data_IF_974605236385
#
_entry.id   IF_974605236385
#
_cell.length_a   1.000
_cell.length_b   1.000
_cell.length_c   1.000
_cell.angle_alpha   90.00
_cell.angle_beta   90.00
_cell.angle_gamma   90.00
#
_symmetry.space_group_name_H-M   'P 1'
#
loop_
_entity.id
_entity.type
_entity.pdbx_description
1 polymer ?
#
# COMPACT_ATOMS: atom_id res chain seq x y z
N UNK A 1 -5.58 -0.46 -11.92
CA UNK A 1 -5.32 -2.10 -12.22
C UNK A 1 -4.92 -2.86 -10.79
N UNK A 2 -4.47 -2.19 -9.36
CA UNK A 2 -4.66 -2.50 -8.34
C UNK A 2 -6.15 -2.71 -7.38
N UNK A 3 -6.69 -2.28 -7.35
CA UNK A 3 -8.35 -1.90 -6.61
C UNK A 3 -9.11 -3.38 -7.04
N UNK A 4 -9.27 -3.53 -8.16
CA UNK A 4 -9.61 -4.96 -8.62
C UNK A 4 -8.95 -6.26 -8.24
N UNK A 5 -7.40 -6.36 -8.73
CA UNK A 5 -6.22 -6.92 -8.27
C UNK A 5 -6.62 -7.34 -6.83
N UNK A 6 -6.85 -6.20 -6.19
CA UNK A 6 -6.77 -6.63 -5.02
C UNK A 6 -7.69 -7.15 -3.92
N UNK A 7 -9.47 -6.97 -4.64
CA UNK A 7 -10.17 -7.38 -4.30
C UNK A 7 -10.49 -8.94 -4.97
N UNK A 8 -9.82 -9.03 -5.96
CA UNK A 8 -9.67 -10.78 -6.62
C UNK A 8 -8.64 -11.64 -5.58
N UNK A 9 -7.65 -10.69 -5.10
CA UNK A 9 -6.57 -11.45 -4.23
C UNK A 9 -6.87 -11.26 -3.05
N UNK A 10 -7.50 -10.58 -2.43
CA UNK A 10 -8.60 -11.46 -1.45
C UNK A 10 -9.48 -12.37 -1.68
N UNK A 11 -9.98 -12.32 -2.44
CA UNK A 11 -11.13 -13.67 -2.55
C UNK A 11 -10.36 -14.77 -2.84
N UNK A 12 -9.29 -14.81 -3.56
CA UNK A 12 -8.33 -15.90 -3.69
C UNK A 12 -8.21 -16.24 -2.41
N UNK A 13 -7.06 -16.04 -1.67
CA UNK A 13 -6.69 -16.41 -0.69
C UNK A 13 -7.72 -16.50 0.82
N UNK A 14 -8.56 -16.28 0.97
CA UNK A 14 -9.47 -16.65 1.63
C UNK A 14 -9.94 -17.69 1.36
N UNK A 15 -10.69 -17.54 -0.16
CA UNK A 15 -11.77 -19.25 -0.90
C UNK A 15 -10.34 -19.90 -0.45
N UNK A 16 -8.86 -19.58 -0.81
CA UNK A 16 -7.63 -21.12 -0.25
C UNK A 16 -7.94 -21.38 1.19
N UNK A 17 -8.04 -20.52 1.92
CA UNK A 17 -8.33 -20.44 3.61
C UNK A 17 -8.94 -21.68 3.53
N UNK A 18 -10.46 -21.75 3.23
CA UNK A 18 -11.13 -22.45 3.59
C UNK A 18 -11.35 -23.81 2.61
N UNK A 19 -10.69 -23.59 1.46
CA UNK A 19 -10.53 -24.89 0.37
C UNK A 19 -9.56 -26.28 1.37
N UNK A 20 -8.50 -25.26 1.86
CA UNK A 20 -7.28 -26.05 2.61
C UNK A 20 -8.11 -26.84 3.73
N UNK A 21 -8.90 -26.26 4.11
CA UNK A 21 -9.91 -26.80 5.51
C UNK A 21 -10.60 -28.07 4.85
N UNK A 22 -10.66 -27.92 3.47
CA UNK A 22 -12.02 -28.62 3.26
C UNK A 22 -13.80 -28.26 3.26
N UNK A 23 -13.72 -27.05 3.69
CA UNK A 23 -14.85 -26.42 3.58
C UNK A 23 -15.30 -25.19 2.09
N UNK A 24 -16.43 -25.22 2.42
CA UNK A 24 -16.73 -24.06 1.48
C UNK A 24 -16.15 -22.76 1.35
N UNK A 25 -15.88 -21.89 1.10
CA UNK A 25 -15.63 -20.67 0.86
C UNK A 25 -16.91 -19.28 0.97
N UNK A 26 -18.08 -20.28 0.81
CA UNK A 26 -19.49 -19.37 0.69
C UNK A 26 -20.12 -19.28 2.17
N UNK A 27 -19.39 -19.08 3.20
CA UNK A 27 -20.13 -18.95 4.58
C UNK A 27 -19.54 -17.50 4.87
N UNK A 28 -20.73 -17.07 6.19
CA UNK A 28 -20.66 -15.59 6.43
C UNK A 28 -19.16 -16.07 7.67
N UNK A 29 -18.52 -16.80 7.93
CA UNK A 29 -16.94 -17.02 8.44
C UNK A 29 -16.37 -16.46 7.56
N UNK A 30 -16.36 -16.50 5.88
CA UNK A 30 -15.47 -16.06 5.03
C UNK A 30 -15.53 -14.28 5.36
N UNK A 31 -14.05 -14.03 5.41
CA UNK A 31 -13.74 -12.71 5.90
C UNK A 31 -14.56 -11.31 4.96
N UNK A 32 -14.49 -11.98 3.70
CA UNK A 32 -14.17 -10.94 2.78
C UNK A 32 -16.18 -10.89 2.80
N UNK A 33 -16.74 -12.11 2.41
CA UNK A 33 -17.96 -12.42 2.44
C UNK A 33 -18.71 -11.29 3.50
N UNK A 34 -18.07 -11.60 4.56
CA UNK A 34 -18.89 -11.02 5.83
C UNK A 34 -18.61 -9.16 5.87
N UNK A 35 -17.62 -9.15 5.23
CA UNK A 35 -17.12 -7.46 4.90
C UNK A 35 -18.33 -6.79 3.90
N UNK A 36 -18.45 -6.99 3.20
CA UNK A 36 -19.20 -6.80 1.91
C UNK A 36 -21.02 -6.99 1.93
N UNK A 37 -21.27 -7.87 3.21
CA UNK A 37 -22.51 -7.94 3.80
C UNK A 37 -23.05 -6.79 4.38
N UNK A 38 -21.74 -6.95 5.90
CA UNK A 38 -21.57 -5.50 6.48
C UNK A 38 -21.48 -3.99 5.85
N UNK A 39 -20.98 -4.16 4.70
CA UNK A 39 -20.68 -2.67 4.01
C UNK A 39 -22.28 -2.55 3.39
N UNK A 40 -23.06 -3.74 2.90
CA UNK A 40 -23.87 -3.48 2.21
C UNK A 40 -25.65 -3.33 2.89
N UNK A 41 -25.33 -3.83 4.32
CA UNK A 41 -26.39 -3.44 5.42
C UNK A 41 -25.75 -2.13 6.02
N UNK A 42 -24.78 -1.70 5.77
CA UNK A 42 -24.25 -0.26 6.80
C UNK A 42 -25.24 1.18 5.54
N UNK A 43 -25.09 0.86 4.18
CA UNK A 43 -25.35 1.77 3.17
C UNK A 43 -26.73 1.75 2.97
N UNK A 44 -27.62 0.26 3.42
CA UNK A 44 -29.00 -0.03 3.13
C UNK A 44 -29.48 0.54 4.18
N UNK A 45 -28.79 0.63 5.42
CA UNK A 45 -29.57 1.30 6.94
C UNK A 45 -29.64 2.92 6.77
N UNK A 46 -28.43 3.27 5.77
CA UNK A 46 -27.91 5.01 6.15
C UNK A 46 -29.21 5.07 4.74
N UNK A 47 -29.48 4.43 3.62
CA UNK A 47 -30.26 5.09 2.74
C UNK A 47 -31.64 5.35 3.19
N UNK A 48 -31.87 4.00 4.07
CA UNK A 48 -33.30 3.73 5.11
C UNK A 48 -33.72 5.14 5.74
N UNK A 49 -32.50 5.44 6.73
CA UNK A 49 -32.81 6.52 7.49
C UNK A 49 -32.90 8.07 6.56
N UNK A 50 -31.90 8.12 6.18
CA UNK A 50 -31.77 9.45 5.52
C UNK A 50 -31.90 9.51 3.72
N UNK A 51 -32.98 8.73 3.28
CA UNK A 51 -33.61 8.85 2.06
C UNK A 51 -32.67 8.53 0.85
N UNK A 52 -32.58 8.59 -0.52
CA UNK A 52 -31.70 8.36 -1.61
C UNK A 52 -30.53 9.48 -1.86
N UNK A 53 -30.91 11.09 -1.21
CA UNK A 53 -30.10 11.65 -1.19
C UNK A 53 -28.72 11.52 -0.72
N UNK A 54 -28.35 10.48 -0.08
CA UNK A 54 -27.12 10.01 0.72
C UNK A 54 -26.41 9.26 -0.74
N UNK A 55 -26.91 8.69 -1.71
CA UNK A 55 -26.05 7.55 -2.21
C UNK A 55 -25.39 8.33 -2.69
N UNK A 56 -24.71 9.44 -3.30
CA UNK A 56 -24.16 10.40 -3.84
C UNK A 56 -22.88 10.32 -3.17
N UNK A 57 -23.15 10.48 -1.69
CA UNK A 57 -21.93 10.58 -0.47
C UNK A 57 -21.31 9.21 -0.26
N UNK A 58 -22.07 8.55 -0.06
CA UNK A 58 -21.96 7.00 -0.11
C UNK A 58 -20.82 6.65 -0.84
N UNK A 59 -21.14 6.99 -2.14
CA UNK A 59 -20.34 6.45 -3.49
C UNK A 59 -18.85 7.29 -3.65
N UNK A 60 -19.20 8.58 -3.18
CA UNK A 60 -17.64 9.47 -3.28
C UNK A 60 -16.90 8.63 -2.37
N UNK A 61 -17.51 8.42 -1.05
CA UNK A 61 -16.71 8.27 0.20
C UNK A 61 -15.90 7.15 -0.14
N UNK A 62 -16.84 5.90 -0.61
CA UNK A 62 -16.27 4.75 -1.23
C UNK A 62 -15.13 4.72 -2.01
N UNK A 63 -15.04 5.38 -2.93
CA UNK A 63 -14.25 5.81 -4.17
C UNK A 63 -13.13 6.51 -3.43
N UNK A 64 -13.21 7.79 -2.39
CA UNK A 64 -12.44 8.53 -2.01
C UNK A 64 -11.33 7.03 -0.80
N UNK A 65 -12.03 6.83 0.09
CA UNK A 65 -11.61 5.67 0.53
C UNK A 65 -10.45 4.77 0.40
N UNK A 66 -11.39 3.35 -0.76
CA UNK A 66 -10.23 2.86 -1.45
C UNK A 66 -8.91 4.12 -1.88
N UNK A 67 -9.42 5.10 -2.44
CA UNK A 67 -7.88 5.62 -3.07
C UNK A 67 -6.94 5.97 -2.44
N UNK A 68 -7.61 6.68 -1.00
CA UNK A 68 -6.60 6.74 -0.40
C UNK A 68 -5.58 5.62 0.08
N UNK A 69 -6.46 4.36 0.46
CA UNK A 69 -5.70 3.72 0.59
C UNK A 69 -4.70 3.34 -0.47
N UNK A 70 -4.70 3.27 -1.39
CA UNK A 70 -4.05 2.88 -2.42
C UNK A 70 -2.80 3.88 -2.83
N UNK A 71 -3.36 5.30 -2.89
CA UNK A 71 -2.31 6.40 -2.63
C UNK A 71 -1.09 6.20 -1.72
N UNK A 72 -1.68 6.33 -0.37
CA UNK A 72 -0.83 5.34 0.46
C UNK A 72 0.07 4.24 0.91
N UNK A 73 -0.75 2.91 0.13
CA UNK A 73 0.74 1.81 -0.14
C UNK A 73 1.22 2.47 -1.56
N UNK A 74 1.06 3.30 -2.29
CA UNK A 74 1.60 3.60 -3.31
C UNK A 74 3.11 4.77 -2.99
N UNK A 75 3.06 5.40 -2.24
CA UNK A 75 4.05 6.15 -1.61
C UNK A 75 5.01 5.33 -0.45
N UNK A 76 4.39 4.73 0.20
CA UNK A 76 5.28 3.59 0.87
C UNK A 76 5.72 2.76 0.51
N UNK A 77 6.07 1.93 -0.62
CA UNK A 77 6.02 1.02 -1.54
C UNK A 77 6.64 1.87 -2.79
N UNK A 78 6.87 3.47 -3.34
CA UNK A 78 7.57 3.63 -4.44
C UNK A 78 8.81 3.39 -4.51
N UNK A 79 9.48 2.35 -5.23
CA UNK A 79 9.88 2.10 -6.24
C UNK A 79 11.48 1.60 -5.50
N UNK A 80 11.32 0.80 -4.42
CA UNK A 80 11.60 -0.36 -3.51
C UNK A 80 11.07 -1.50 -4.03
N UNK A 81 12.07 -2.33 -4.32
CA UNK A 81 11.80 -3.85 -4.44
C UNK A 81 12.95 -4.79 -3.43
N UNK A 82 12.34 -5.96 -2.59
CA UNK A 82 12.86 -6.89 -2.75
C UNK A 82 13.69 -7.88 -3.57
N UNK A 83 14.94 -7.99 -3.33
CA UNK A 83 15.76 -9.04 -3.79
C UNK A 83 14.99 -10.60 -3.87
N UNK A 84 15.39 -10.77 -4.95
CA UNK A 84 15.06 -12.28 -4.90
C UNK A 84 16.35 -13.34 -4.91
N UNK A 85 16.29 -14.37 -3.54
CA UNK A 85 17.59 -15.02 -3.39
C UNK A 85 17.56 -15.87 -5.08
N UNK A 86 18.84 -16.59 -5.37
CA UNK A 86 19.07 -17.52 -5.90
C UNK A 86 18.10 -18.86 -5.62
N UNK A 87 18.09 -18.80 -4.30
CA UNK A 87 16.94 -20.33 -4.23
C UNK A 87 15.50 -20.10 -4.90
N UNK A 88 15.22 -18.86 -5.42
CA UNK A 88 13.89 -17.96 -5.82
C UNK A 88 12.97 -17.68 -4.77
N UNK A 89 13.16 -17.85 -3.55
CA UNK A 89 12.58 -17.06 -2.31
C UNK A 89 13.13 -15.69 -2.21
N UNK A 90 12.20 -14.80 -2.32
CA UNK A 90 12.15 -13.61 -1.60
C UNK A 90 13.31 -13.29 -0.34
N UNK A 91 14.24 -12.11 -0.14
CA UNK A 91 14.67 -11.61 0.99
C UNK A 91 13.46 -11.64 2.40
N UNK A 92 13.80 -11.58 3.38
CA UNK A 92 12.74 -11.45 4.78
C UNK A 92 12.56 -9.73 4.32
N UNK A 93 11.68 -9.10 5.20
CA UNK A 93 10.68 -7.81 5.03
C UNK A 93 11.79 -7.38 5.60
N UNK A 94 12.29 -5.54 5.71
CA UNK A 94 12.91 -5.24 6.30
C UNK A 94 12.67 -3.97 6.43
N UNK A 95 13.20 -2.83 7.07
CA UNK A 95 12.71 -1.61 7.39
C UNK A 95 12.65 -0.92 6.06
N UNK A 96 13.79 -1.51 5.76
CA UNK A 96 14.76 -0.23 3.73
C UNK A 96 13.58 -0.65 3.05
N UNK A 97 12.50 -2.19 3.25
CA UNK A 97 11.47 -1.91 1.90
C UNK A 97 10.25 -1.61 1.76
N UNK A 98 10.18 -0.16 2.90
CA UNK A 98 9.24 0.84 2.70
C UNK A 98 9.48 2.46 3.07
N UNK A 99 9.22 3.18 2.77
CA UNK A 99 9.36 4.13 3.17
C UNK A 99 8.54 4.72 4.18
N UNK A 100 8.95 5.64 5.25
CA UNK A 100 8.61 6.14 6.50
C UNK A 100 8.40 7.14 6.61
N UNK A 101 7.40 7.88 7.67
CA UNK A 101 7.26 9.33 8.03
C UNK A 101 7.55 9.17 9.48
N UNK A 102 8.42 10.30 9.96
CA UNK A 102 8.59 10.47 11.31
C UNK A 102 8.02 11.81 11.92
N UNK A 103 7.49 12.60 11.35
CA UNK A 103 6.45 13.55 11.64
C UNK A 103 5.04 13.33 12.84
N UNK A 104 5.81 14.45 13.98
CA UNK A 104 4.62 13.88 15.24
C UNK A 104 3.10 14.25 15.10
N UNK A 105 3.31 15.64 14.42
CA UNK A 105 1.92 15.81 14.29
C UNK A 105 0.97 15.09 13.45
N UNK A 106 1.52 14.32 11.86
CA UNK A 106 0.61 13.38 11.24
C UNK A 106 0.54 12.31 11.65
N UNK A 107 1.89 11.62 12.46
CA UNK A 107 1.92 10.14 13.13
C UNK A 107 0.41 10.63 14.35
N UNK A 108 -0.06 11.44 15.23
CA UNK A 108 -0.71 11.60 16.27
C UNK A 108 -2.24 11.63 15.44
N UNK A 109 -2.42 12.21 13.86
CA UNK A 109 -3.52 12.21 13.52
C UNK A 109 -4.24 11.18 12.85
N UNK A 110 -2.72 9.98 12.53
CA UNK A 110 -2.84 9.05 12.09
C UNK A 110 -2.57 8.03 12.69
N UNK A 111 -2.67 7.84 13.96
CA UNK A 111 -2.44 6.86 14.66
C UNK A 111 -1.51 6.00 14.46
N UNK A 112 -0.26 6.73 14.27
CA UNK A 112 1.28 6.32 14.04
C UNK A 112 1.41 5.22 12.96
N UNK A 113 0.23 5.79 11.97
CA UNK A 113 0.71 4.54 10.35
C UNK A 113 1.54 4.90 9.72
N UNK A 114 2.60 6.08 9.76
CA UNK A 114 3.19 6.21 9.32
C UNK A 114 4.95 5.74 9.82
N UNK A 115 5.04 4.74 10.82
CA UNK A 115 5.70 3.71 11.22
C UNK A 115 5.56 2.54 10.70
N UNK A 116 5.44 2.88 9.25
CA UNK A 116 5.03 1.57 8.70
C UNK A 116 6.29 0.18 8.01
N UNK A 117 7.46 0.95 7.83
CA UNK A 117 8.49 0.13 7.97
C UNK A 117 8.78 -1.02 8.89
N UNK A 118 8.43 -0.16 10.27
CA UNK A 118 8.09 -1.27 11.48
C UNK A 118 6.96 -2.41 11.37
N UNK A 119 5.85 -1.60 11.05
CA UNK A 119 4.99 -2.43 10.49
C UNK A 119 5.15 -3.66 9.77
N UNK A 120 5.66 -3.47 9.07
CA UNK A 120 6.08 -4.58 7.79
C UNK A 120 7.07 -5.47 8.48
N UNK A 121 8.11 -4.65 9.34
CA UNK A 121 9.26 -5.77 9.27
C UNK A 121 9.18 -6.71 10.59
N UNK A 122 8.14 -5.98 11.64
CA UNK A 122 7.86 -6.76 12.74
C UNK A 122 5.78 -6.98 13.18
N UNK A 123 5.44 -7.55 12.14
CA UNK A 123 3.62 -7.62 12.13
C UNK A 123 3.22 -7.99 13.38
N UNK A 124 3.50 -8.59 14.37
CA UNK A 124 2.71 -9.11 15.62
C UNK A 124 3.51 -8.14 16.58
N UNK A 125 4.12 -6.63 16.02
CA UNK A 125 3.68 -5.63 16.83
C UNK A 125 2.74 -5.16 16.85
N UNK A 126 2.46 -4.81 17.83
CA UNK A 126 0.81 -3.45 18.55
C UNK A 126 1.60 -2.29 18.04
N UNK A 127 0.55 -1.57 17.06
CA UNK A 127 0.35 -0.44 16.50
C UNK A 127 0.92 0.87 17.70
N UNK A 128 0.68 0.69 19.11
CA UNK A 128 1.73 1.66 19.71
C UNK A 128 2.81 1.94 20.01
N UNK A 129 3.65 0.47 19.58
CA UNK A 129 4.99 0.07 20.20
C UNK A 129 5.51 -0.02 19.11
N UNK A 130 4.99 0.55 18.00
CA UNK A 130 5.78 0.13 16.73
C UNK A 130 7.22 1.56 16.56
N UNK A 131 8.46 1.28 16.20
CA UNK A 131 9.17 2.15 16.37
C UNK A 131 9.81 2.79 15.01
N UNK A 132 11.11 4.42 14.79
CA UNK A 132 11.33 4.73 14.08
C UNK A 132 12.55 3.88 13.61
N UNK A 133 13.05 3.48 12.30
CA UNK A 133 14.73 2.95 12.45
C UNK A 133 15.80 3.75 11.49
N UNK A 134 16.72 4.13 11.43
CA UNK A 134 17.38 5.24 10.64
C UNK A 134 17.92 4.37 9.41
N UNK A 135 17.80 2.61 9.07
CA UNK A 135 17.52 2.31 8.34
C UNK A 135 16.86 2.25 7.18
N UNK A 136 15.00 2.65 7.86
CA UNK A 136 13.98 2.94 6.82
C UNK A 136 14.57 4.09 6.49
N UNK A 137 14.11 4.32 4.46
CA UNK A 137 14.18 5.37 3.87
C UNK A 137 12.68 6.62 4.76
N UNK A 138 13.53 7.64 4.73
CA UNK A 138 11.95 8.51 5.36
C UNK A 138 11.36 9.61 3.75
N UNK A 139 10.26 9.11 3.93
CA UNK A 139 9.64 10.57 2.96
C UNK A 139 10.06 11.77 3.51
N UNK A 140 10.06 12.81 2.48
CA UNK A 140 10.70 14.31 2.36
C UNK A 140 9.57 15.14 3.68
N UNK A 141 8.48 14.61 3.65
CA UNK A 141 7.28 15.45 3.91
C UNK A 141 6.33 14.43 4.69
N UNK A 142 5.74 15.32 5.88
CA UNK A 142 3.95 14.24 6.03
C UNK A 142 3.34 13.95 5.56
N UNK A 143 2.59 12.65 5.61
CA UNK A 143 1.73 12.37 4.54
C UNK A 143 1.24 13.05 3.79
N UNK A 144 0.35 14.29 4.42
CA UNK A 144 -0.58 14.65 3.94
C UNK A 144 -0.12 15.68 2.60
N UNK A 145 1.22 16.29 2.82
CA UNK A 145 1.88 16.62 1.59
C UNK A 145 2.14 15.73 0.44
N UNK A 146 2.83 14.46 0.93
CA UNK A 146 2.90 13.31 0.13
C UNK A 146 1.89 12.54 -0.55
N UNK A 147 0.78 12.89 0.14
CA UNK A 147 -0.52 12.15 -0.85
C UNK A 147 -0.72 12.89 -1.93
N UNK A 148 -0.76 14.55 -1.55
CA UNK A 148 -1.43 15.39 -2.43
C UNK A 148 -0.15 15.47 -3.67
N UNK A 149 1.23 15.21 -3.55
CA UNK A 149 2.12 15.23 -4.50
C UNK A 149 1.97 13.82 -5.48
N UNK A 150 1.45 12.78 -4.70
CA UNK A 150 1.02 11.40 -5.30
C UNK A 150 0.29 11.68 -6.38
N UNK A 151 -0.87 12.51 -6.25
CA UNK A 151 -2.07 13.15 -7.44
C UNK A 151 -1.04 13.61 -8.24
N UNK A 152 -0.08 13.88 -8.08
CA UNK A 152 0.52 15.16 -9.45
C UNK A 152 2.19 14.11 -10.05
N UNK A 153 1.79 13.21 -10.87
CA UNK A 153 2.38 11.84 -11.23
C UNK A 153 3.91 13.36 -11.53
N UNK A 154 4.15 13.72 -12.32
CA UNK A 154 5.19 14.86 -12.67
C UNK A 154 6.08 15.18 -11.67
N UNK A 155 5.43 16.01 -10.55
CA UNK A 155 5.48 16.78 -9.46
C UNK A 155 6.20 15.21 -8.45
N UNK A 156 5.39 14.39 -8.00
CA UNK A 156 5.94 13.36 -7.24
C UNK A 156 7.39 12.37 -7.74
N UNK A 157 6.95 12.10 -9.23
CA UNK A 157 8.65 11.39 -9.62
C UNK A 157 9.57 13.10 -9.31
N UNK A 158 9.46 14.18 -9.60
CA UNK A 158 10.80 14.99 -9.22
C UNK A 158 10.99 14.92 -8.01
N UNK A 159 10.19 14.59 -7.02
CA UNK A 159 10.78 14.76 -5.69
C UNK A 159 10.98 13.11 -5.35
N UNK A 160 10.85 11.93 -5.98
CA UNK A 160 11.00 10.91 -5.29
C UNK A 160 12.15 9.71 -6.22
N UNK A 161 11.91 10.19 -7.74
CA UNK A 161 12.51 9.07 -8.25
C UNK A 161 14.36 9.10 -7.95
N UNK A 162 14.86 10.73 -7.54
CA UNK A 162 16.02 10.58 -7.21
C UNK A 162 16.63 10.25 -5.87
N UNK A 163 15.34 10.05 -4.56
CA UNK A 163 15.75 9.37 -3.47
C UNK A 163 15.32 8.12 -3.58
N UNK A 164 14.42 7.89 -4.46
CA UNK A 164 15.15 5.79 -4.70
C UNK A 164 15.51 5.53 -4.96
N UNK A 165 16.93 6.12 -6.19
CA UNK A 165 18.05 6.23 -6.89
C UNK A 165 19.37 5.77 -5.61
N UNK A 166 18.99 7.35 -4.24
CA UNK A 166 19.92 7.64 -3.59
C UNK A 166 19.77 6.30 -2.54
N UNK A 167 18.05 5.38 -2.57
CA UNK A 167 18.77 4.22 -1.54
C UNK A 167 19.57 3.16 -1.59
N UNK A 168 19.48 3.14 -3.21
CA UNK A 168 20.13 1.35 -4.20
C UNK A 168 21.95 2.42 -4.50
N UNK A 169 22.53 3.48 -3.59
CA UNK A 169 23.22 4.38 -4.00
C UNK A 169 23.77 4.37 -5.65
N UNK A 170 22.67 4.40 -6.47
CA UNK A 170 22.89 4.66 -7.93
C UNK A 170 22.45 3.91 -8.84
N UNK A 171 22.22 2.55 -8.25
CA UNK A 171 22.23 1.28 -8.55
C UNK A 171 20.46 1.22 -9.46
N UNK A 172 20.54 2.17 -10.40
CA UNK A 172 18.69 1.69 -11.07
C UNK A 172 18.49 0.22 -11.27
N UNK A 173 19.33 -0.46 -11.52
CA UNK A 173 18.78 -1.84 -11.57
C UNK A 173 18.08 -2.82 -10.38
N UNK A 174 18.33 -2.10 -9.55
CA UNK A 174 17.26 -2.62 -8.08
C UNK A 174 16.37 -1.94 -8.45
N UNK A 175 16.00 -0.81 -8.57
CA UNK A 175 14.52 -0.10 -8.46
C UNK A 175 13.68 -0.79 -9.31
N UNK A 176 12.56 -0.69 -8.62
CA UNK A 176 11.07 -1.13 -9.04
C UNK A 176 10.96 -0.61 -9.94
N UNK A 177 10.93 -0.85 -11.61
CA UNK A 177 10.35 -0.02 -12.93
C UNK A 177 9.08 -0.87 -13.69
N UNK A 178 8.66 0.15 -13.84
CA UNK A 178 7.34 -0.52 -14.34
C UNK A 178 7.39 -1.44 -15.43
N UNK A 179 7.56 -3.17 -16.11
CA UNK A 179 7.97 -3.09 -16.81
C UNK A 179 8.27 -2.98 -17.96
N UNK A 180 6.71 -2.13 -18.50
CA UNK A 180 6.87 -1.67 -19.60
C UNK A 180 7.53 -0.95 -20.31
N UNK A 181 8.08 -0.60 -19.31
CA UNK A 181 8.74 0.66 -19.01
C UNK A 181 10.35 0.41 -18.65
N UNK A 182 10.84 -0.70 -18.70
CA UNK A 182 12.22 -0.83 -17.15
C UNK A 182 13.31 -0.57 -18.72
N UNK A 183 13.35 -1.32 -20.07
CA UNK A 183 14.64 -1.34 -20.68
C UNK A 183 14.63 0.33 -21.28
N UNK A 184 13.48 1.24 -21.37
CA UNK A 184 14.17 2.74 -22.00
C UNK A 184 14.56 3.43 -20.40
N UNK A 185 13.91 2.83 -19.24
CA UNK A 185 14.37 3.78 -18.13
C UNK A 185 15.73 3.27 -17.91
N UNK A 186 16.17 2.37 -17.97
CA UNK A 186 17.54 1.70 -17.63
C UNK A 186 18.89 2.11 -18.76
N UNK A 187 18.36 2.20 -20.18
CA UNK A 187 19.01 3.15 -21.30
C UNK A 187 19.65 4.07 -20.76
N UNK A 188 18.69 4.95 -20.04
CA UNK A 188 18.72 6.50 -19.82
C UNK A 188 19.87 6.42 -18.82
N UNK A 189 19.91 5.70 -17.87
CA UNK A 189 21.23 5.61 -16.92
C UNK A 189 22.50 4.61 -17.12
N UNK A 190 22.26 4.20 -18.68
CA UNK A 190 23.24 3.19 -18.86
C UNK A 190 23.47 2.39 -18.68
N UNK A 191 22.38 1.35 -17.87
CA UNK A 191 22.23 0.42 -17.63
C UNK A 191 21.94 -1.00 -18.25
N UNK A 192 22.39 -1.62 -18.59
CA UNK A 192 22.11 -3.29 -19.27
C UNK A 192 20.73 -4.51 -18.05
N UNK A 193 19.39 -4.28 -18.69
CA UNK A 193 18.41 -5.33 -18.21
C UNK A 193 18.18 -6.56 -18.05
#
# INVERSE_FOLDING_TARGET
>A
RSVVGSARSAWHLEAARFTTRGQSPWTLRNDVLNAWLLTALLFAVTIALFGPVVIPFLLIQAVWGFSLLEVVNYLEHYGLLRERRENGRYERVQPQHSWNSDHIATNLLLYGLERHSDHHANPTRRYQTLRTFDEAPQLPSGYGLMIGLAYVPPLWRKVMDHRVLDVYDGDITKVNIDPAKRDRILARYGASG
#
